data_IF_790829772196
#
_entry.id   IF_790829772196
#
_cell.length_a   1.000
_cell.length_b   1.000
_cell.length_c   1.000
_cell.angle_alpha   90.00
_cell.angle_beta   90.00
_cell.angle_gamma   90.00
#
_symmetry.space_group_name_H-M   'P 1'
#
loop_
_entity.id
_entity.type
_entity.pdbx_description
1 polymer ?
#
# COMPACT_ATOMS: atom_id res chain seq x y z
N UNK A 1 10.96 0.71 -29.60
CA UNK A 1 9.42 -0.01 -29.73
C UNK A 1 9.59 -0.61 -28.45
N UNK A 2 8.01 0.22 -27.45
CA UNK A 2 7.82 -0.26 -26.29
C UNK A 2 6.79 -1.74 -26.60
N UNK A 3 7.46 -2.75 -25.79
CA UNK A 3 7.05 -3.71 -26.05
C UNK A 3 5.25 -4.02 -25.33
N UNK A 4 4.63 -4.54 -26.23
CA UNK A 4 3.46 -4.01 -26.34
C UNK A 4 2.91 -4.63 -25.03
N UNK A 5 1.98 -3.76 -24.25
CA UNK A 5 0.68 -3.89 -23.29
C UNK A 5 -0.14 -5.08 -23.61
N UNK A 6 -0.47 -6.05 -22.63
CA UNK A 6 -1.17 -7.27 -23.37
C UNK A 6 -2.50 -7.22 -22.41
N UNK A 7 -3.93 -6.72 -23.47
CA UNK A 7 -4.91 -6.42 -22.55
C UNK A 7 -5.70 -7.94 -22.43
N UNK A 8 -5.80 -8.39 -21.08
CA UNK A 8 -6.61 -9.20 -20.86
C UNK A 8 -8.15 -9.17 -21.33
N UNK A 9 -9.22 -10.16 -21.82
CA UNK A 9 -10.41 -10.13 -22.19
C UNK A 9 -11.03 -9.22 -21.63
N UNK A 10 -11.11 -8.85 -20.16
CA UNK A 10 -11.20 -8.15 -18.90
C UNK A 10 -11.05 -6.91 -19.19
N UNK A 11 -9.69 -6.03 -19.75
CA UNK A 11 -9.51 -4.82 -19.93
C UNK A 11 -8.28 -4.68 -19.13
N UNK A 12 -7.83 -5.32 -18.48
CA UNK A 12 -6.86 -5.77 -17.44
C UNK A 12 -5.29 -5.61 -18.27
N UNK A 13 -4.49 -4.40 -17.54
CA UNK A 13 -3.32 -4.08 -18.53
C UNK A 13 -2.44 -5.54 -17.50
N UNK A 14 -1.46 -5.81 -17.88
CA UNK A 14 -0.55 -6.69 -17.21
C UNK A 14 0.77 -6.24 -17.77
N UNK A 15 1.72 -6.01 -17.24
CA UNK A 15 3.09 -4.95 -17.54
C UNK A 15 4.29 -5.78 -16.30
N UNK A 16 5.11 -5.60 -17.19
CA UNK A 16 6.55 -5.98 -16.62
C UNK A 16 7.38 -5.14 -16.58
N UNK A 17 7.04 -4.32 -15.61
CA UNK A 17 7.96 -2.97 -15.63
C UNK A 17 9.19 -2.99 -15.51
N UNK A 18 10.28 -2.48 -16.52
CA UNK A 18 11.81 -2.85 -16.32
C UNK A 18 11.93 -1.79 -15.06
N UNK A 19 12.68 -2.59 -13.78
CA UNK A 19 13.74 -1.83 -12.83
C UNK A 19 15.16 -2.80 -12.77
N UNK A 20 15.92 -2.23 -11.95
CA UNK A 20 17.02 -3.07 -11.38
C UNK A 20 16.90 -3.50 -10.19
N UNK A 21 17.54 -4.66 -9.92
CA UNK A 21 17.77 -4.97 -8.80
C UNK A 21 18.67 -4.65 -7.27
N UNK A 22 19.19 -5.28 -6.28
CA UNK A 22 20.05 -4.60 -5.52
C UNK A 22 21.25 -5.13 -6.37
N UNK A 23 21.81 -5.50 -6.79
CA UNK A 23 23.12 -5.69 -7.59
C UNK A 23 23.41 -4.73 -8.83
N UNK A 24 22.06 -4.24 -9.06
CA UNK A 24 22.03 -2.79 -10.43
C UNK A 24 21.72 -3.96 -11.70
N UNK A 25 21.05 -5.14 -11.40
CA UNK A 25 20.91 -5.83 -12.67
C UNK A 25 19.27 -5.86 -13.05
N UNK A 26 19.31 -5.98 -14.22
CA UNK A 26 17.94 -6.24 -15.15
C UNK A 26 17.21 -6.98 -14.23
N UNK A 27 15.98 -6.16 -13.83
CA UNK A 27 14.79 -7.04 -13.12
C UNK A 27 13.24 -6.40 -13.82
N UNK A 28 12.47 -6.72 -12.77
CA UNK A 28 10.88 -5.87 -13.35
C UNK A 28 9.98 -6.30 -12.06
N UNK A 29 9.12 -4.92 -11.96
CA UNK A 29 7.65 -5.16 -11.60
C UNK A 29 6.78 -5.81 -12.16
N UNK A 30 6.05 -6.65 -11.43
CA UNK A 30 5.04 -7.47 -11.93
C UNK A 30 3.68 -5.78 -11.73
N UNK A 31 3.05 -5.83 -12.76
CA UNK A 31 1.85 -4.32 -12.30
C UNK A 31 0.88 -4.78 -13.15
N UNK A 32 -0.22 -4.43 -12.44
CA UNK A 32 -1.62 -5.04 -12.83
C UNK A 32 -2.40 -3.19 -12.92
N UNK A 33 -2.99 -3.16 -13.92
CA UNK A 33 -3.92 -1.81 -13.94
C UNK A 33 -5.52 -2.34 -14.57
N UNK A 34 -6.43 -2.24 -13.79
CA UNK A 34 -8.06 -2.65 -14.33
C UNK A 34 -8.40 -1.08 -14.56
N UNK A 35 -8.97 -1.02 -16.16
CA UNK A 35 -9.81 0.61 -16.00
C UNK A 35 -11.24 -0.17 -16.37
N UNK A 36 -11.95 1.20 -15.49
CA UNK A 36 -13.30 0.72 -15.38
C UNK A 36 -14.00 0.49 -16.99
N UNK A 37 -14.94 -0.24 -17.54
CA UNK A 37 -15.79 0.34 -18.52
C UNK A 37 -16.74 1.76 -18.37
N UNK A 38 -16.60 2.36 -19.23
CA UNK A 38 -16.87 4.11 -19.18
C UNK A 38 -17.80 4.38 -20.55
N UNK A 39 -19.23 4.84 -20.09
CA UNK A 39 -19.83 5.09 -21.46
C UNK A 39 -19.26 6.13 -22.33
N UNK A 40 -19.26 6.59 -23.60
CA UNK A 40 -18.76 7.82 -24.82
C UNK A 40 -19.15 9.02 -23.44
N UNK A 41 -18.24 9.52 -23.49
CA UNK A 41 -18.24 11.30 -22.91
C UNK A 41 -18.61 11.45 -21.49
N UNK A 42 -17.95 10.31 -20.34
CA UNK A 42 -17.70 10.75 -19.26
C UNK A 42 -17.11 11.01 -18.93
N UNK A 43 -16.59 12.01 -17.90
CA UNK A 43 -15.43 13.12 -17.70
C UNK A 43 -14.31 11.57 -16.75
N UNK A 44 -12.90 11.63 -16.86
CA UNK A 44 -12.16 10.82 -16.86
C UNK A 44 -12.18 10.70 -15.28
N UNK A 45 -11.48 9.56 -14.67
CA UNK A 45 -11.58 9.52 -12.99
C UNK A 45 -10.42 10.79 -12.80
N UNK A 46 -10.41 11.39 -11.62
CA UNK A 46 -9.63 12.15 -11.42
C UNK A 46 -8.92 12.03 -10.44
N UNK A 47 -8.48 10.30 -10.14
CA UNK A 47 -7.29 9.58 -9.58
C UNK A 47 -7.40 8.03 -9.59
N UNK A 48 -6.20 7.86 -9.93
CA UNK A 48 -6.26 5.88 -9.70
C UNK A 48 -6.03 5.57 -8.07
N UNK A 49 -6.48 4.71 -8.21
CA UNK A 49 -5.99 3.62 -6.62
C UNK A 49 -4.79 2.83 -7.06
N UNK A 50 -3.97 3.41 -6.25
CA UNK A 50 -2.77 2.57 -6.27
C UNK A 50 -2.77 1.32 -4.94
N UNK A 51 -2.90 0.43 -4.92
CA UNK A 51 -2.58 -0.52 -3.77
C UNK A 51 -1.56 -1.06 -3.64
N UNK A 52 -1.08 -1.52 -2.31
CA UNK A 52 0.65 -1.93 -1.83
C UNK A 52 0.08 -2.66 -0.96
N UNK A 53 0.14 -3.49 -1.12
CA UNK A 53 0.10 -5.19 -0.51
C UNK A 53 1.56 -4.65 0.95
N UNK A 54 1.27 -6.27 1.81
CA UNK A 54 1.92 -6.33 3.03
C UNK A 54 3.41 -7.12 2.75
N UNK A 55 4.19 -7.04 3.63
CA UNK A 55 5.51 -8.20 3.87
C UNK A 55 4.91 -9.49 3.48
N UNK A 56 5.57 -9.95 2.94
CA UNK A 56 5.38 -11.31 2.43
C UNK A 56 3.73 -11.66 1.84
N UNK A 57 3.22 -10.53 1.03
CA UNK A 57 1.80 -10.97 0.31
C UNK A 57 1.98 -10.99 -1.37
N UNK A 58 0.95 -10.34 -1.65
CA UNK A 58 1.23 -10.00 -2.43
C UNK A 58 -0.11 -8.64 -3.85
N UNK A 59 0.19 -8.29 -4.65
CA UNK A 59 -1.01 -7.72 -5.31
C UNK A 59 -2.37 -7.95 -5.75
N UNK A 60 -2.73 -9.44 -5.69
CA UNK A 60 -3.73 -10.12 -5.41
C UNK A 60 -3.79 -11.16 -4.58
N UNK A 61 -5.43 -11.36 -3.63
CA UNK A 61 -5.99 -11.97 -3.07
C UNK A 61 -7.27 -11.25 -1.99
N UNK A 62 -7.79 -11.84 -1.32
CA UNK A 62 -9.07 -11.32 -1.21
C UNK A 62 -9.48 -9.95 -1.33
N UNK A 63 -8.48 -9.38 -0.11
CA UNK A 63 -8.39 -7.54 0.05
C UNK A 63 -8.17 -7.18 -1.28
N UNK A 64 -7.33 -7.34 -2.22
CA UNK A 64 -6.94 -6.34 -3.63
C UNK A 64 -8.16 -6.62 -4.52
N UNK A 65 -8.43 -7.56 -4.82
CA UNK A 65 -9.18 -8.32 -5.48
C UNK A 65 -10.89 -7.77 -5.22
N UNK A 66 -11.30 -7.60 -4.39
CA UNK A 66 -12.50 -6.80 -3.39
C UNK A 66 -12.11 -5.57 -4.08
N UNK A 67 -11.13 -4.84 -3.27
CA UNK A 67 -11.16 -3.53 -3.44
C UNK A 67 -11.25 -3.19 -4.88
N UNK A 68 -10.40 -3.91 -5.62
CA UNK A 68 -10.50 -3.48 -7.25
C UNK A 68 -11.88 -3.67 -7.74
N UNK A 69 -12.45 -4.60 -7.27
CA UNK A 69 -13.88 -4.75 -7.87
C UNK A 69 -14.81 -3.79 -7.75
N UNK A 70 -14.77 -3.22 -6.25
CA UNK A 70 -15.44 -1.90 -5.85
C UNK A 70 -14.70 -0.21 -6.46
N UNK A 71 -13.91 -0.37 -6.55
CA UNK A 71 -13.16 0.85 -7.38
C UNK A 71 -13.65 1.08 -8.71
N UNK A 72 -13.95 -0.12 -9.91
CA UNK A 72 -14.15 -0.43 -10.89
C UNK A 72 -15.68 -0.54 -10.58
N UNK A 73 -16.37 -0.51 -9.91
CA UNK A 73 -17.91 -0.12 -9.71
C UNK A 73 -18.34 1.24 -9.54
N UNK A 74 -17.36 2.13 -9.09
CA UNK A 74 -17.40 3.50 -9.09
C UNK A 74 -16.49 4.32 -9.94
N UNK A 75 -16.13 3.73 -10.90
CA UNK A 75 -15.88 4.14 -12.12
C UNK A 75 -14.32 4.90 -11.88
N UNK A 76 -13.52 4.28 -11.30
CA UNK A 76 -12.02 4.69 -10.77
C UNK A 76 -11.31 3.84 -11.05
N UNK A 77 -10.11 4.07 -11.87
CA UNK A 77 -9.06 3.21 -12.09
C UNK A 77 -8.35 2.24 -10.66
N UNK A 78 -8.09 1.15 -10.81
CA UNK A 78 -7.01 0.64 -10.14
C UNK A 78 -6.01 -0.41 -10.43
N UNK A 79 -5.07 0.16 -10.08
CA UNK A 79 -3.79 -0.15 -10.19
C UNK A 79 -2.98 -0.91 -8.72
N UNK A 80 -2.50 -2.43 -9.09
CA UNK A 80 -1.78 -2.69 -8.27
C UNK A 80 -0.18 -3.78 -8.38
N UNK A 81 0.50 -4.13 -8.14
CA UNK A 81 1.95 -4.40 -7.87
C UNK A 81 2.32 -5.19 -6.80
N UNK A 82 3.14 -5.96 -7.37
CA UNK A 82 4.17 -6.59 -6.35
C UNK A 82 5.86 -6.06 -5.80
N UNK A 83 5.92 -5.75 -4.79
CA UNK A 83 7.23 -5.23 -4.57
C UNK A 83 8.34 -6.19 -4.94
N UNK A 84 9.58 -5.32 -5.22
CA UNK A 84 10.48 -6.71 -5.55
C UNK A 84 10.89 -7.65 -4.23
N UNK A 85 11.01 -8.82 -4.71
CA UNK A 85 11.01 -10.08 -3.48
C UNK A 85 10.28 -10.91 -3.34
N UNK A 86 8.59 -10.40 -3.90
CA UNK A 86 7.25 -11.09 -3.90
C UNK A 86 6.38 -11.26 -4.88
N UNK A 87 5.87 -11.88 -4.91
CA UNK A 87 4.51 -12.82 -5.82
C UNK A 87 5.27 -12.61 -6.88
N UNK A 88 4.91 -11.86 -8.75
CA UNK A 88 5.39 -12.13 -9.81
C UNK A 88 7.08 -11.02 -10.36
N UNK A 89 7.12 -10.07 -9.03
CA UNK A 89 8.60 -9.32 -9.28
C UNK A 89 9.20 -9.79 -9.06
N UNK A 90 10.44 -9.88 -9.78
CA UNK A 90 11.72 -10.02 -10.03
C UNK A 90 12.29 -9.64 -8.22
N UNK A 91 13.94 -10.32 -8.01
CA UNK A 91 14.25 -9.94 -6.99
C UNK A 91 14.02 -11.17 -5.84
N UNK A 92 14.62 -10.99 -4.71
CA UNK A 92 14.38 -11.80 -3.73
C UNK A 92 13.76 -10.65 -2.05
N UNK A 93 13.49 -11.64 -1.16
CA UNK A 93 13.00 -10.62 0.05
C UNK A 93 14.78 -11.05 0.98
N UNK A 94 15.81 -11.85 0.68
CA UNK A 94 16.83 -11.46 0.98
C UNK A 94 16.87 -10.05 1.07
N UNK A 95 17.14 -9.29 -0.37
CA UNK A 95 17.60 -8.08 -0.67
C UNK A 95 16.49 -6.84 -0.64
N UNK A 96 15.45 -7.40 0.16
CA UNK A 96 14.06 -6.48 0.59
C UNK A 96 14.97 -5.04 1.41
N UNK A 97 14.75 -4.01 1.07
CA UNK A 97 15.03 -3.12 1.84
C UNK A 97 13.98 -2.06 1.82
N UNK A 98 13.34 -0.59 2.59
CA UNK A 98 12.17 0.14 2.72
C UNK A 98 12.81 1.17 1.55
N UNK A 99 13.85 1.81 1.59
CA UNK A 99 14.10 2.31 0.14
C UNK A 99 13.62 1.91 -1.36
N UNK A 100 14.17 0.47 -1.16
CA UNK A 100 13.48 -0.29 -2.42
C UNK A 100 12.56 -0.46 -2.78
N UNK A 101 11.63 -0.60 -1.49
CA UNK A 101 10.12 -0.85 -1.99
C UNK A 101 9.85 1.14 -2.06
N UNK A 102 10.15 1.86 -1.83
CA UNK A 102 9.89 3.38 -2.30
C UNK A 102 10.05 3.90 -3.63
N UNK A 103 11.32 2.48 -4.03
CA UNK A 103 11.81 3.11 -5.37
C UNK A 103 10.71 2.47 -6.33
N UNK A 104 10.53 1.03 -6.09
CA UNK A 104 9.60 0.33 -6.92
C UNK A 104 7.80 0.77 -6.92
N UNK A 105 7.87 1.67 -5.38
CA UNK A 105 6.58 2.58 -6.07
C UNK A 105 6.58 3.55 -6.50
N UNK A 106 7.70 4.66 -6.76
CA UNK A 106 8.16 5.62 -7.44
C UNK A 106 8.47 4.93 -8.89
N UNK A 107 8.52 3.84 -9.32
CA UNK A 107 8.51 3.77 -10.54
C UNK A 107 7.08 2.83 -11.40
N UNK A 108 6.57 2.36 -10.32
CA UNK A 108 5.01 2.21 -10.63
C UNK A 108 3.63 3.87 -10.84
N UNK A 109 4.46 4.58 -10.00
CA UNK A 109 3.45 5.86 -10.26
C UNK A 109 3.88 6.98 -11.19
N UNK A 110 5.35 6.34 -11.49
CA UNK A 110 5.84 6.97 -12.61
C UNK A 110 5.09 6.10 -14.05
N UNK A 111 5.03 5.16 -13.88
CA UNK A 111 4.41 4.38 -14.95
C UNK A 111 2.41 5.02 -15.30
N UNK A 112 2.27 5.13 -13.96
CA UNK A 112 0.81 5.26 -13.64
C UNK A 112 0.43 7.00 -14.33
N UNK A 113 1.56 7.88 -14.47
CA UNK A 113 1.44 9.31 -14.87
C UNK A 113 1.72 9.00 -16.43
N UNK A 114 2.64 8.23 -17.08
CA UNK A 114 2.72 8.21 -18.35
C UNK A 114 1.43 7.22 -18.72
N UNK A 115 0.40 7.07 -18.18
CA UNK A 115 -0.98 6.28 -18.30
C UNK A 115 -1.70 6.96 -18.32
N UNK A 116 -1.51 8.52 -18.26
CA UNK A 116 -2.67 9.86 -17.83
C UNK A 116 -3.57 9.54 -16.26
N UNK A 117 -2.86 9.05 -15.27
CA UNK A 117 -3.34 8.53 -14.14
C UNK A 117 -2.09 9.00 -13.26
N UNK A 118 -2.02 9.84 -13.41
CA UNK A 118 -0.48 10.89 -12.22
C UNK A 118 -1.33 11.13 -11.04
N UNK A 119 -2.49 11.15 -10.90
CA UNK A 119 -3.48 11.58 -9.15
C UNK A 119 -3.50 10.67 -9.01
N UNK A 120 -3.02 10.04 -7.62
CA UNK A 120 -3.75 8.56 -7.26
C UNK A 120 -4.15 8.68 -5.65
N UNK A 121 -4.83 7.78 -5.22
CA UNK A 121 -5.11 7.78 -3.72
C UNK A 121 -4.72 6.32 -3.67
N UNK A 122 -3.68 6.53 -2.41
CA UNK A 122 -2.63 4.78 -2.09
C UNK A 122 -3.60 4.16 -1.52
N UNK A 123 -3.80 2.85 -1.58
CA UNK A 123 -4.61 1.91 -0.31
C UNK A 123 -3.37 1.31 0.20
N UNK A 124 -2.52 1.10 1.22
CA UNK A 124 -1.46 0.38 1.96
C UNK A 124 -1.98 -0.69 2.98
N UNK A 125 -1.19 -1.54 2.91
CA UNK A 125 -1.15 -2.97 3.83
C UNK A 125 -0.13 -2.82 4.99
N UNK A 126 0.24 -2.94 6.09
CA UNK A 126 0.96 -3.23 6.95
C UNK A 126 2.05 -2.17 6.30
N UNK A 127 3.39 -2.95 5.82
CA UNK A 127 4.94 -2.99 5.05
C UNK A 127 3.91 -1.43 4.08
N UNK A 128 2.97 -1.93 3.14
CA UNK A 128 2.75 -1.60 2.05
C UNK A 128 1.96 0.08 2.67
N UNK A 129 1.67 0.08 3.97
CA UNK A 129 1.05 0.82 4.42
C UNK A 129 2.35 1.85 4.94
N UNK A 130 3.30 1.97 5.46
CA UNK A 130 3.89 2.21 5.98
C UNK A 130 4.69 3.27 4.45
N UNK A 131 5.04 2.38 3.84
CA UNK A 131 5.48 3.05 2.30
C UNK A 131 4.35 3.48 1.84
N UNK A 132 3.34 3.97 1.85
CA UNK A 132 2.73 5.01 1.22
C UNK A 132 2.46 6.21 2.07
N UNK A 133 3.00 5.84 3.26
CA UNK A 133 3.10 7.53 4.08
C UNK A 133 4.30 8.13 3.65
N UNK A 134 5.36 7.41 3.59
CA UNK A 134 6.64 8.13 2.80
C UNK A 134 6.47 8.33 1.62
N UNK A 135 6.01 7.39 0.42
CA UNK A 135 5.51 8.16 -0.16
C UNK A 135 5.09 9.56 -0.78
N UNK A 136 3.96 9.04 0.04
CA UNK A 136 3.11 10.48 0.02
C UNK A 136 4.04 11.70 0.14
N UNK A 137 4.72 11.47 1.59
CA UNK A 137 5.27 12.84 2.05
C UNK A 137 6.27 13.19 0.81
N UNK A 138 6.71 12.65 0.07
CA UNK A 138 7.74 12.98 -1.26
C UNK A 138 7.39 13.36 -2.13
N UNK A 139 6.13 12.97 -2.46
CA UNK A 139 4.92 13.74 -3.49
C UNK A 139 3.64 14.48 -3.35
N UNK A 140 3.04 15.07 -2.44
CA UNK A 140 2.17 15.91 -1.80
C UNK A 140 1.71 15.98 -3.07
N UNK A 141 1.85 16.64 -4.06
CA UNK A 141 1.01 17.06 -4.93
C UNK A 141 0.40 16.22 -5.48
N UNK A 142 0.81 14.98 -5.69
CA UNK A 142 0.35 13.46 -6.72
C UNK A 142 -0.38 12.79 -5.94
N UNK A 143 -0.26 12.69 -4.72
CA UNK A 143 -1.16 11.76 -3.85
C UNK A 143 -1.94 12.45 -2.90
N UNK A 144 -3.32 12.32 -3.22
CA UNK A 144 -4.68 13.03 -3.12
C UNK A 144 -4.79 12.48 -1.77
N UNK A 145 -5.04 10.94 -1.52
CA UNK A 145 -5.27 10.49 -0.15
C UNK A 145 -4.83 8.98 -0.44
N UNK A 146 -4.11 8.72 1.48
CA UNK A 146 -3.55 7.88 2.10
C UNK A 146 -5.01 6.81 2.93
N UNK A 147 -5.01 6.01 2.45
CA UNK A 147 -6.08 4.50 3.18
C UNK A 147 -5.33 3.52 3.52
N UNK A 148 -4.91 3.48 4.80
CA UNK A 148 -3.87 2.43 5.23
C UNK A 148 -5.08 1.27 6.23
N UNK A 149 -4.37 0.36 6.02
CA UNK A 149 -4.72 -0.78 6.79
C UNK A 149 -4.07 -1.17 7.47
N UNK A 150 -3.54 -1.30 9.49
CA UNK A 150 -2.54 -1.81 10.22
C UNK A 150 -1.25 -1.55 9.47
N UNK A 151 -0.64 -0.33 9.29
CA UNK A 151 0.01 0.43 8.71
C UNK A 151 1.42 0.06 9.70
N UNK A 152 2.29 -0.65 9.13
CA UNK A 152 3.38 -0.56 9.87
C UNK A 152 4.43 0.32 9.95
N UNK A 153 4.32 1.58 10.84
CA UNK A 153 4.73 2.61 10.99
C UNK A 153 6.32 2.60 11.60
N UNK A 154 6.22 1.00 12.85
CA UNK A 154 7.21 0.63 13.57
C UNK A 154 8.09 -0.37 13.47
N UNK A 155 8.09 -0.66 11.85
CA UNK A 155 8.67 -1.87 11.18
C UNK A 155 10.28 -2.52 11.68
N UNK A 156 11.14 -1.62 11.56
CA UNK A 156 12.32 -1.79 12.29
C UNK A 156 12.26 -1.94 13.83
N UNK A 157 11.67 -1.43 14.31
CA UNK A 157 11.74 -1.81 15.63
C UNK A 157 11.20 -3.20 15.99
N UNK A 158 9.87 -3.32 15.34
CA UNK A 158 9.19 -4.21 15.04
C UNK A 158 9.71 -5.67 14.94
N UNK A 159 10.64 -5.84 13.75
CA UNK A 159 11.60 -6.76 13.61
C UNK A 159 12.99 -6.59 14.78
N UNK A 160 13.75 -5.67 14.87
CA UNK A 160 14.26 -5.76 16.22
C UNK A 160 14.16 -6.46 17.43
N UNK A 161 12.37 -6.79 17.99
CA UNK A 161 12.00 -6.69 19.02
C UNK A 161 11.22 -8.28 18.88
N UNK A 162 11.12 -8.72 17.63
CA UNK A 162 10.95 -10.16 16.83
C UNK A 162 12.42 -10.99 17.26
N UNK A 163 13.37 -10.31 16.87
CA UNK A 163 14.35 -11.05 16.17
C UNK A 163 15.02 -11.23 17.76
N UNK A 164 14.79 -10.22 18.92
CA UNK A 164 15.77 -10.25 20.47
C UNK A 164 17.32 -9.45 20.14
N UNK A 165 17.71 -9.66 21.56
CA UNK A 165 19.15 -8.84 21.17
C UNK A 165 20.34 -10.04 20.38
N UNK A 166 20.24 -11.38 21.14
CA UNK A 166 20.73 -12.35 20.35
C UNK A 166 20.72 -12.41 18.95
N UNK A 167 19.40 -12.65 18.11
CA UNK A 167 18.87 -12.92 17.02
C UNK A 167 19.52 -11.91 16.20
N UNK A 168 19.14 -10.36 16.92
CA UNK A 168 19.86 -9.13 15.85
C UNK A 168 21.45 -9.37 16.42
N UNK A 169 22.03 -9.63 17.03
CA UNK A 169 23.66 -9.94 16.71
C UNK A 169 24.00 -10.87 15.95
N UNK A 170 23.72 -12.32 15.51
CA UNK A 170 23.74 -12.97 14.66
C UNK A 170 23.07 -13.05 13.80
N UNK A 171 22.37 -12.21 13.05
CA UNK A 171 21.67 -11.23 11.87
C UNK A 171 22.65 -10.68 11.22
N UNK A 172 23.81 -9.49 12.37
CA UNK A 172 24.38 -8.48 11.84
C UNK A 172 25.57 -8.96 11.38
N UNK A 173 25.93 -10.54 12.52
CA UNK A 173 27.19 -10.94 12.13
C UNK A 173 27.27 -12.39 10.57
N UNK A 174 26.26 -12.60 10.44
CA UNK A 174 25.39 -13.58 8.82
C UNK A 174 24.91 -12.94 8.26
N UNK A 175 24.79 -11.94 8.79
CA UNK A 175 24.01 -10.96 6.96
C UNK A 175 22.70 -11.17 6.90
N UNK A 176 22.61 -12.76 7.27
CA UNK A 176 21.14 -12.62 6.85
C UNK A 176 20.00 -13.73 8.34
N UNK A 177 19.14 -13.31 8.48
CA UNK A 177 18.20 -14.34 9.07
C UNK A 177 17.33 -14.99 8.68
N UNK A 178 16.83 -16.18 9.31
CA UNK A 178 15.62 -17.31 8.55
C UNK A 178 14.19 -16.54 9.60
N UNK A 179 13.25 -15.70 8.64
CA UNK A 179 12.00 -15.57 9.17
C UNK A 179 11.06 -16.34 8.72
N UNK A 180 10.19 -16.73 9.30
CA UNK A 180 8.93 -17.47 9.10
C UNK A 180 8.03 -17.26 9.57
N UNK A 181 6.44 -17.17 9.03
CA UNK A 181 5.39 -17.40 9.76
C UNK A 181 4.74 -18.17 9.34
N UNK A 182 3.30 -17.93 9.70
CA UNK A 182 1.92 -18.54 9.06
C UNK A 182 2.25 -18.54 7.39
N UNK A 183 2.35 -17.15 6.87
CA UNK A 183 2.24 -16.97 5.34
C UNK A 183 3.49 -16.93 4.62
N UNK A 184 4.72 -16.94 5.27
CA UNK A 184 5.92 -16.70 4.57
C UNK A 184 7.19 -17.39 5.10
N UNK A 185 7.77 -17.56 4.43
CA UNK A 185 9.08 -18.32 5.05
C UNK A 185 10.52 -18.13 3.97
N UNK A 186 11.08 -17.18 4.88
CA UNK A 186 12.30 -16.59 3.41
C UNK A 186 13.64 -16.25 4.53
N UNK A 187 14.45 -16.25 3.74
CA UNK A 187 16.14 -15.08 4.49
C UNK A 187 15.68 -13.49 4.30
N UNK A 188 15.54 -12.84 5.34
CA UNK A 188 15.96 -11.53 5.10
C UNK A 188 17.30 -11.27 5.50
N UNK A 189 17.74 -10.21 4.28
CA UNK A 189 19.14 -9.76 5.07
C UNK A 189 19.22 -8.40 6.16
N UNK A 190 20.29 -8.49 6.45
CA UNK A 190 20.79 -7.46 7.33
C UNK A 190 20.45 -6.02 6.58
N UNK A 191 20.70 -5.78 5.86
CA UNK A 191 20.05 -4.73 4.91
C UNK A 191 19.08 -4.03 5.14
N UNK A 192 18.03 -4.40 5.40
CA UNK A 192 16.45 -4.52 5.62
C UNK A 192 16.40 -3.54 7.06
N UNK A 193 17.30 -3.97 8.47
CA UNK A 193 17.36 -3.16 9.74
C UNK A 193 18.14 -1.99 9.50
N UNK A 194 19.69 -2.25 8.95
CA UNK A 194 20.15 -1.06 8.38
C UNK A 194 19.45 -0.10 7.35
N UNK A 195 19.05 -0.27 6.64
CA UNK A 195 17.85 0.59 5.93
C UNK A 195 17.16 1.34 6.31
N UNK A 196 15.87 0.66 7.20
CA UNK A 196 15.04 0.96 7.74
C UNK A 196 15.50 2.32 9.22
N UNK A 197 16.92 1.92 9.65
CA UNK A 197 17.39 2.89 11.05
C UNK A 197 17.02 4.44 10.00
N UNK A 198 17.37 4.41 8.62
CA UNK A 198 17.29 5.94 7.91
C UNK A 198 15.86 6.62 8.13
N UNK A 199 14.91 5.89 8.44
CA UNK A 199 13.40 6.10 8.22
C UNK A 199 12.96 6.98 9.63
N UNK A 200 13.42 8.04 10.28
CA UNK A 200 13.06 8.30 11.09
C UNK A 200 10.91 9.11 11.39
N UNK A 201 10.68 8.43 11.80
CA UNK A 201 9.15 8.58 12.09
C UNK A 201 8.89 10.53 12.60
N UNK A 202 9.99 11.37 13.36
CA UNK A 202 9.44 12.28 13.74
C UNK A 202 9.35 13.25 12.57
N UNK A 203 10.59 12.82 11.46
CA UNK A 203 11.02 13.98 10.10
C UNK A 203 9.43 13.38 9.20
N UNK A 204 9.17 12.07 9.27
CA UNK A 204 7.84 12.00 8.52
C UNK A 204 6.93 12.75 9.02
N UNK A 205 6.23 12.98 10.52
CA UNK A 205 5.06 13.17 11.26
C UNK A 205 5.23 14.96 10.60
N UNK A 206 6.46 15.51 10.68
CA UNK A 206 6.82 17.15 10.84
C UNK A 206 6.29 17.11 9.13
N UNK A 207 6.64 16.75 8.11
CA UNK A 207 6.52 17.08 7.06
C UNK A 207 5.17 16.70 6.43
N UNK A 208 4.45 15.41 6.64
CA UNK A 208 3.13 14.82 6.28
C UNK A 208 2.23 15.88 6.07
N UNK A 209 1.60 15.65 5.36
CA UNK A 209 0.61 16.66 4.96
C UNK A 209 -0.84 15.70 4.07
N UNK A 210 -0.58 14.52 3.56
CA UNK A 210 -2.09 14.00 2.93
C UNK A 210 -2.92 13.80 3.94
N UNK A 211 -4.31 13.93 3.18
CA UNK A 211 -4.80 13.31 3.90
C UNK A 211 -5.34 12.04 4.12
N UNK A 212 -5.43 11.48 5.50
CA UNK A 212 -5.00 10.34 5.88
C UNK A 212 -6.34 8.99 6.60
N UNK A 213 -6.56 8.11 6.17
CA UNK A 213 -7.01 7.26 7.06
C UNK A 213 -6.52 6.11 7.53
N UNK A 214 -6.69 5.83 8.68
CA UNK A 214 -5.71 4.51 9.03
C UNK A 214 -7.38 3.53 9.94
N UNK A 215 -7.06 2.72 9.23
CA UNK A 215 -7.97 1.16 10.34
C UNK A 215 -7.22 0.48 10.95
N UNK A 216 -7.22 -0.18 12.11
CA UNK A 216 -6.27 -0.04 12.77
C UNK A 216 -7.27 -1.36 13.53
N UNK A 217 -6.56 -2.82 13.38
CA UNK A 217 -7.21 -3.69 14.44
C UNK A 217 -6.90 -3.99 16.06
N UNK A 218 -7.39 -3.79 16.93
CA UNK A 218 -6.27 -3.65 18.22
C UNK A 218 -6.60 -5.13 18.84
N UNK A 219 -6.36 -6.29 18.30
CA UNK A 219 -6.39 -7.23 18.55
C UNK A 219 -5.08 -7.95 17.29
N UNK A 220 -4.35 -6.65 16.67
CA UNK A 220 -3.26 -6.77 15.66
C UNK A 220 -1.92 -7.28 16.50
N UNK A 221 -1.17 -8.85 16.39
CA UNK A 221 -0.61 -9.17 17.23
C UNK A 221 0.96 -8.82 16.67
N UNK A 222 0.98 -7.76 15.27
CA UNK A 222 2.19 -7.90 14.49
C UNK A 222 2.25 -6.72 14.49
N UNK A 223 1.34 -5.52 14.63
CA UNK A 223 1.24 -4.17 14.53
C UNK A 223 1.11 -3.26 15.75
N UNK A 224 1.48 -3.28 17.15
CA UNK A 224 1.08 -2.90 18.12
C UNK A 224 0.32 -1.87 17.60
N UNK A 225 -1.14 -1.62 18.09
CA UNK A 225 -2.01 -0.73 18.02
C UNK A 225 -1.99 0.77 18.10
N UNK A 226 -1.29 0.97 19.85
CA UNK A 226 -0.76 1.92 20.68
C UNK A 226 0.28 2.27 20.01
N UNK A 227 1.52 1.93 19.03
CA UNK A 227 2.55 2.80 17.99
C UNK A 227 1.75 3.15 17.15
N UNK A 228 0.60 2.84 16.38
CA UNK A 228 0.04 3.70 15.67
C UNK A 228 -1.01 4.77 16.29
N UNK A 229 -1.24 4.32 16.93
CA UNK A 229 -2.51 5.64 17.99
C UNK A 229 -0.97 6.77 17.74
N UNK A 230 -0.14 6.52 18.74
CA UNK A 230 0.92 7.16 19.08
C UNK A 230 1.32 7.98 17.89
N UNK A 231 2.01 7.30 16.69
CA UNK A 231 1.93 8.05 15.38
C UNK A 231 1.28 9.24 15.15
N UNK A 232 0.16 8.83 14.74
CA UNK A 232 -1.25 9.65 14.59
C UNK A 232 -1.32 11.15 15.39
N UNK A 233 -1.39 10.36 17.05
CA UNK A 233 -1.88 11.79 18.06
C UNK A 233 -0.64 12.55 17.77
N UNK A 234 0.45 11.98 17.61
CA UNK A 234 2.11 13.24 17.51
C UNK A 234 2.35 13.93 15.81
N UNK A 235 1.19 13.61 14.85
CA UNK A 235 1.33 14.09 13.54
C UNK A 235 0.44 15.65 13.98
N UNK A 236 1.19 16.78 13.73
CA UNK A 236 0.40 18.03 14.20
C UNK A 236 -0.22 18.54 12.80
N UNK A 237 -0.54 17.83 11.85
CA UNK A 237 -1.05 18.60 10.60
C UNK A 237 -2.85 17.69 10.67
N UNK A 238 -3.64 17.52 11.69
CA UNK A 238 -5.20 17.03 11.72
C UNK A 238 -5.63 16.72 10.38
N UNK A 239 -4.18 15.99 9.87
CA UNK A 239 -4.75 15.29 8.27
C UNK A 239 -5.04 13.54 8.65
N UNK A 240 -4.90 13.35 9.93
CA UNK A 240 -5.21 11.38 9.86
C UNK A 240 -6.30 11.66 10.75
N UNK A 241 -7.15 10.68 10.30
CA UNK A 241 -8.14 9.81 11.15
C UNK A 241 -8.05 8.24 10.83
N UNK A 242 -8.30 8.26 12.91
CA UNK A 242 -7.75 7.13 12.76
C UNK A 242 -9.12 6.21 13.21
N UNK A 243 -9.38 4.87 12.75
CA UNK A 243 -10.59 4.19 13.10
C UNK A 243 -9.98 2.81 13.61
N UNK A 244 -9.77 2.51 15.13
CA UNK A 244 -10.10 1.41 16.16
C UNK A 244 -11.30 0.58 15.85
N UNK A 245 -10.83 -0.88 15.10
CA UNK A 245 -11.82 -1.82 15.62
C UNK A 245 -11.48 -2.81 16.76
N UNK A 246 -12.56 -3.27 17.82
CA UNK A 246 -12.04 -3.47 19.21
C UNK A 246 -11.65 -5.12 18.90
N UNK A 247 -12.40 -5.43 17.90
CA UNK A 247 -11.95 -7.49 18.06
C UNK A 247 -11.19 -7.60 16.41
N UNK A 248 -10.80 -6.74 16.04
CA UNK A 248 -9.84 -6.65 14.78
C UNK A 248 -8.72 -7.18 14.48
N UNK A 249 -8.36 -8.40 13.81
CA UNK A 249 -6.79 -8.63 13.74
C UNK A 249 -6.05 -7.35 12.78
N UNK A 250 -4.48 -7.95 12.57
CA UNK A 250 -3.75 -7.67 11.87
C UNK A 250 -4.15 -7.82 10.46
N UNK A 251 -5.25 -8.00 9.69
CA UNK A 251 -5.20 -8.47 8.23
C UNK A 251 -6.72 -7.81 8.52
N UNK A 252 -7.45 -7.73 9.04
CA UNK A 252 -9.03 -6.82 8.60
C UNK A 252 -9.53 -7.77 7.81
N UNK A 253 -9.61 -9.08 7.10
CA UNK A 253 -9.67 -9.07 5.96
C UNK A 253 -11.49 -9.78 5.81
N UNK A 254 -12.06 -10.32 7.64
CA UNK A 254 -13.30 -10.75 6.95
C UNK A 254 -13.76 -9.03 7.89
N UNK A 255 -13.63 -7.99 7.50
CA UNK A 255 -13.92 -6.86 7.53
C UNK A 255 -14.00 -6.26 6.36
N UNK A 256 -13.61 -6.37 4.87
CA UNK A 256 -13.59 -6.05 3.66
C UNK A 256 -14.26 -4.97 3.13
N UNK A 257 -15.78 -5.15 3.44
CA UNK A 257 -17.22 -4.66 3.34
C UNK A 257 -17.18 -3.01 4.07
N UNK A 258 -16.81 -3.45 5.55
CA UNK A 258 -16.71 -2.14 7.03
C UNK A 258 -15.51 -0.97 6.20
N UNK A 259 -14.20 -1.56 5.96
CA UNK A 259 -13.17 -0.98 5.27
C UNK A 259 -13.14 -0.02 4.20
N UNK A 260 -14.06 -0.49 3.48
CA UNK A 260 -14.64 -0.24 1.89
C UNK A 260 -15.10 1.07 2.05
N UNK A 261 -16.46 1.00 3.18
CA UNK A 261 -17.31 1.59 3.38
C UNK A 261 -16.73 2.89 3.99
N UNK A 262 -15.98 2.81 5.28
CA UNK A 262 -15.01 3.47 5.77
C UNK A 262 -13.97 4.50 4.79
N UNK A 263 -13.60 3.95 3.86
CA UNK A 263 -12.92 4.39 2.96
C UNK A 263 -13.14 5.86 2.15
N UNK A 264 -14.71 5.02 1.77
CA UNK A 264 -15.32 6.02 0.59
C UNK A 264 -16.14 6.57 1.45
N UNK A 265 -16.39 7.13 2.48
CA UNK A 265 -17.08 8.03 3.87
C UNK A 265 -15.76 8.83 3.68
N UNK A 266 -14.75 8.58 4.12
CA UNK A 266 -13.46 9.30 4.04
C UNK A 266 -13.01 10.21 2.80
N UNK A 267 -13.35 9.41 1.95
CA UNK A 267 -13.12 10.12 0.35
C UNK A 267 -14.06 11.13 0.27
N UNK A 268 -15.35 10.80 0.12
CA UNK A 268 -15.77 12.32 0.11
C UNK A 268 -16.50 13.28 1.17
N UNK A 269 -15.53 13.06 2.61
CA UNK A 269 -15.17 13.93 3.18
C UNK A 269 -14.49 14.64 2.58
N UNK A 270 -13.65 14.06 2.17
CA UNK A 270 -12.57 15.09 1.71
C UNK A 270 -12.52 15.35 -0.13
N UNK A 271 -13.69 15.44 -0.38
CA UNK A 271 -14.23 16.02 -1.13
C UNK A 271 -13.55 15.01 -3.04
N UNK A 272 -13.30 14.41 -2.85
CA UNK A 272 -12.40 13.56 -3.71
C UNK A 272 -13.34 12.29 -4.45
N UNK A 273 -14.56 11.92 -3.90
CA UNK A 273 -15.30 11.18 -4.18
C UNK A 273 -16.92 12.01 -4.12
N UNK A 274 -17.96 11.86 -5.35
CA UNK A 274 -19.14 12.39 -4.99
C UNK A 274 -19.62 11.62 -3.53
N UNK A 275 -20.91 12.02 -2.96
CA UNK A 275 -22.30 11.08 -2.25
C UNK A 275 -22.37 9.97 -2.89
N UNK A 276 -22.83 9.06 -2.02
CA UNK A 276 -23.44 8.20 -3.02
C UNK A 276 -24.45 8.32 -3.79
N UNK A 277 -25.08 8.13 -4.63
CA UNK A 277 -26.01 8.08 -4.86
C UNK A 277 -27.40 8.08 -3.69
N UNK A 278 -27.91 8.65 -3.40
CA UNK A 278 -29.66 8.52 -2.80
C UNK A 278 -30.16 7.65 -3.89
N UNK A 279 -30.68 6.35 -3.47
CA UNK A 279 -31.61 5.45 -4.00
C UNK A 279 -32.91 6.32 -3.89
N UNK A 280 -32.81 7.19 -5.01
CA UNK A 280 -34.08 8.05 -5.03
C UNK A 280 -35.39 6.89 -5.69
N UNK A 281 -36.51 7.36 -4.46
CA UNK A 281 -37.26 6.31 -3.69
C UNK A 281 -38.25 5.83 -5.38
N UNK A 282 -38.59 4.60 -5.23
CA UNK A 282 -39.56 3.88 -6.69
C UNK A 282 -40.67 4.58 -6.08
N UNK A 283 -41.23 5.34 -7.20
CA UNK A 283 -42.80 6.12 -6.91
C UNK A 283 -43.45 4.95 -6.66
N UNK A 284 -44.35 5.29 -5.30
CA UNK A 284 -45.68 4.20 -4.88
C UNK A 284 -46.57 4.07 -6.24
N UNK A 285 -46.82 3.46 -6.89
CA UNK A 285 -47.87 3.12 -7.94
C UNK A 285 -49.30 3.17 -6.93
#
# INVERSE_FOLDING_TARGET
MTPGLEATPDGEIRERLPVVDADGEPSHLAVRLARPVRPAGERPARFAYLYLHGFGSAQSGEKADFFRERALADGIPFCSFDFQGHGESGGTMRDLTFSRNLEDLGAVHDFLAGQGLGAVVLIGSSMGGATALWHAARRPAQVLASLLIAPAVGMGRGLERWAGAEGLARWCRDGTIRYSNALVESDLGWGLITDLRRYDLEVLQASYRTPTLVLQGKLDDTVDYRDVTRFVARSPGGNFRLRLFEDGDHRLTGRKEELWSEMRDFLVQSRLLPPAASAAGVPAS
#
